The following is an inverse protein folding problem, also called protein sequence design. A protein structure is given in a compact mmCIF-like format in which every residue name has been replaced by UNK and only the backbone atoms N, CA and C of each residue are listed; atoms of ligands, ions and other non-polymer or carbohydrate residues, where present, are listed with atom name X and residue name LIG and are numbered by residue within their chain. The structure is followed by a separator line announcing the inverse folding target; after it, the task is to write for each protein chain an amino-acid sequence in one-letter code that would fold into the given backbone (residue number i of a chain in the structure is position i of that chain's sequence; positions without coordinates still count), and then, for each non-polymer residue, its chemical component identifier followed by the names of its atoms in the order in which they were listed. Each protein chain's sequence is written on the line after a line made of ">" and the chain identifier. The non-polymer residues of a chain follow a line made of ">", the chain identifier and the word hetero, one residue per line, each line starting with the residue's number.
data_IF_008665724757
#
_entry.id   IF_008665724757
#
_cell.length_a   1.000
_cell.length_b   1.000
_cell.length_c   1.000
_cell.angle_alpha   90.00
_cell.angle_beta   90.00
_cell.angle_gamma   90.00
#
_symmetry.space_group_name_H-M   'P 1'
#
loop_
_entity.id
_entity.type
_entity.pdbx_description
1 polymer ?
#
# COMPACT_ATOMS: atom_id res chain seq x y z
N UNK A 1 -23.34 12.76 15.54
CA UNK A 1 -22.22 12.60 16.07
C UNK A 1 -21.40 13.73 15.15
N UNK A 2 -20.54 14.37 15.88
CA UNK A 2 -19.44 14.92 15.03
C UNK A 2 -18.18 14.02 14.57
N UNK A 3 -18.09 14.20 12.91
CA UNK A 3 -16.96 13.22 11.97
C UNK A 3 -15.70 13.86 12.33
N UNK A 4 -15.55 12.90 13.54
CA UNK A 4 -14.24 13.42 14.39
C UNK A 4 -12.31 13.22 13.03
N UNK A 5 -11.86 13.65 13.66
CA UNK A 5 -10.79 13.42 12.42
C UNK A 5 -10.07 12.02 11.98
N UNK A 6 -10.17 11.77 11.08
CA UNK A 6 -8.77 10.18 10.49
C UNK A 6 -7.30 11.03 10.80
N UNK A 7 -6.65 10.09 11.54
CA UNK A 7 -5.84 10.06 11.35
C UNK A 7 -4.75 8.77 10.98
N UNK A 8 -4.50 9.67 9.58
CA UNK A 8 -3.22 9.02 8.67
C UNK A 8 -1.65 8.81 8.60
N UNK A 9 -1.43 7.79 9.07
CA UNK A 9 0.21 7.52 9.58
C UNK A 9 0.77 7.78 8.05
N UNK A 10 1.95 7.82 7.74
CA UNK A 10 2.77 7.67 6.60
C UNK A 10 2.47 8.90 5.41
N UNK A 11 2.01 9.55 6.07
CA UNK A 11 1.40 10.93 5.78
C UNK A 11 2.07 11.87 4.48
N UNK A 12 3.47 11.37 4.73
CA UNK A 12 4.48 11.99 3.73
C UNK A 12 5.01 10.82 2.28
N UNK A 13 3.98 9.75 2.44
CA UNK A 13 4.60 8.75 1.63
C UNK A 13 3.48 8.32 0.20
N UNK A 14 3.81 7.46 -0.37
CA UNK A 14 2.71 7.29 -1.63
C UNK A 14 0.98 7.03 -1.27
N UNK A 15 0.79 6.57 -0.59
CA UNK A 15 -0.65 6.10 0.43
C UNK A 15 -0.81 6.83 0.90
N UNK A 16 -0.19 7.09 2.10
CA UNK A 16 -0.86 8.74 2.86
C UNK A 16 -1.02 9.69 2.65
N UNK A 17 0.10 9.96 1.96
CA UNK A 17 -0.24 11.63 1.26
C UNK A 17 -1.60 11.52 0.24
N UNK A 18 -1.64 10.70 -0.86
CA UNK A 18 -2.67 10.60 -1.57
C UNK A 18 -4.05 10.60 -0.80
N UNK A 19 -3.98 9.91 0.05
CA UNK A 19 -5.51 9.60 1.14
C UNK A 19 -5.92 10.67 1.65
N UNK A 20 -4.40 11.07 2.33
CA UNK A 20 -5.25 12.58 3.33
C UNK A 20 -5.32 13.66 2.57
N UNK A 21 -4.85 13.89 1.40
CA UNK A 21 -5.37 14.84 0.28
C UNK A 21 -6.38 14.69 -0.22
N UNK A 22 -6.71 13.65 -0.39
CA UNK A 22 -8.61 12.79 -0.88
C UNK A 22 -9.36 12.70 -0.02
N UNK A 23 -8.89 13.02 1.20
CA UNK A 23 -9.84 12.81 2.41
C UNK A 23 -10.23 14.39 2.57
N UNK A 24 -8.90 15.37 2.48
CA UNK A 24 -9.48 16.63 3.04
C UNK A 24 -10.09 17.63 1.55
N UNK A 25 -9.91 17.03 0.55
CA UNK A 25 -10.49 17.86 -1.12
C UNK A 25 -12.05 17.21 -0.71
N UNK A 26 -12.43 16.32 -0.08
CA UNK A 26 -13.62 15.73 0.36
C UNK A 26 -14.03 16.53 1.54
N UNK A 27 -13.81 17.32 1.96
CA UNK A 27 -14.03 17.72 3.43
C UNK A 27 -14.49 17.25 4.94
N UNK A 28 -13.43 15.75 4.91
CA UNK A 28 -13.26 15.01 6.04
C UNK A 28 -12.17 15.98 6.72
N UNK A 29 -12.71 15.60 8.19
CA UNK A 29 -11.48 16.13 9.07
C UNK A 29 -10.03 15.20 8.97
N UNK A 30 -8.85 15.24 8.70
CA UNK A 30 -8.03 14.23 8.40
C UNK A 30 -6.33 15.37 9.46
N UNK A 31 -5.47 13.98 10.00
CA UNK A 31 -4.65 14.61 10.59
C UNK A 31 -3.46 13.62 9.47
N UNK A 32 -2.26 14.50 8.89
CA UNK A 32 -1.41 13.43 8.66
C UNK A 32 -0.58 13.42 9.59
N UNK A 33 0.44 12.22 9.48
CA UNK A 33 1.74 12.10 10.65
C UNK A 33 2.58 11.02 9.87
N UNK A 34 3.90 11.50 10.07
CA UNK A 34 5.10 11.27 9.37
C UNK A 34 5.90 11.45 9.98
N UNK A 35 7.73 10.79 9.97
CA UNK A 35 8.88 11.08 10.41
C UNK A 35 9.16 12.94 9.59
N UNK A 36 8.90 13.18 8.44
CA UNK A 36 8.83 14.23 8.22
C UNK A 36 7.64 14.85 7.31
N UNK A 37 7.43 15.97 7.40
CA UNK A 37 6.48 16.95 6.41
C UNK A 37 6.44 16.67 4.84
N UNK A 38 5.41 15.81 4.04
CA UNK A 38 5.41 15.57 2.79
C UNK A 38 6.26 16.95 2.10
N UNK A 39 6.25 16.55 0.66
CA UNK A 39 7.06 17.37 0.12
C UNK A 39 6.39 18.00 -1.02
N UNK A 40 7.06 19.45 -1.13
CA UNK A 40 5.91 20.38 -1.83
C UNK A 40 4.18 20.71 -1.24
N UNK A 41 3.42 21.25 -1.39
CA UNK A 41 2.46 21.80 -1.31
C UNK A 41 1.37 20.63 -0.24
N UNK A 42 0.60 20.91 0.47
CA UNK A 42 -0.61 20.32 0.95
C UNK A 42 -1.04 20.92 1.90
N UNK A 43 -2.45 20.50 2.59
CA UNK A 43 -3.52 21.47 3.06
C UNK A 43 -3.47 20.94 4.08
N UNK A 44 -3.61 19.69 4.29
CA UNK A 44 -4.18 18.78 5.42
C UNK A 44 -3.00 19.02 6.83
N UNK A 45 -3.75 19.11 8.14
CA UNK A 45 -3.01 19.36 9.26
C UNK A 45 -1.77 18.02 9.43
N UNK A 46 -0.98 18.39 10.23
CA UNK A 46 -0.12 17.52 9.63
C UNK A 46 1.24 17.73 11.25
N UNK A 47 1.61 16.05 11.89
CA UNK A 47 2.32 16.37 13.03
C UNK A 47 3.49 15.29 12.50
N UNK A 48 4.70 15.99 12.70
CA UNK A 48 5.86 15.28 12.56
C UNK A 48 5.90 14.07 13.65
N UNK A 49 6.26 13.16 13.75
CA UNK A 49 6.81 12.34 14.78
C UNK A 49 6.84 10.60 14.29
N UNK A 50 8.13 9.97 15.00
CA UNK A 50 7.72 8.37 14.88
C UNK A 50 7.00 7.96 15.50
N UNK A 51 7.08 6.68 14.75
CA UNK A 51 5.18 5.82 14.88
C UNK A 51 6.12 5.32 16.65
N UNK A 52 7.51 5.32 16.56
CA UNK A 52 7.81 4.82 18.29
C UNK A 52 7.67 6.24 19.37
N UNK A 53 7.25 7.15 19.19
CA UNK A 53 7.04 8.27 19.71
C UNK A 53 5.74 8.36 20.31
N UNK A 54 5.85 7.49 21.14
CA UNK A 54 3.65 7.23 21.96
C UNK A 54 3.48 8.65 22.58
N UNK A 55 3.85 9.58 22.81
CA UNK A 55 3.52 10.71 23.42
C UNK A 55 3.22 11.48 22.40
N UNK A 56 3.97 12.20 21.24
CA UNK A 56 3.58 12.60 20.25
C UNK A 56 2.43 11.77 19.43
N UNK A 57 1.98 10.38 19.43
CA UNK A 57 0.71 9.38 19.30
C UNK A 57 -0.29 10.00 19.84
N UNK A 58 -0.02 9.87 21.34
CA UNK A 58 -1.58 9.98 22.19
C UNK A 58 -1.84 11.67 21.76
N UNK A 59 -0.43 12.81 22.07
CA UNK A 59 -0.72 14.23 21.30
C UNK A 59 -1.98 14.32 20.37
N UNK A 60 -1.35 13.72 19.16
CA UNK A 60 -2.46 13.40 18.05
C UNK A 60 -3.57 13.19 18.20
N UNK A 61 -3.92 12.05 18.65
CA UNK A 61 -5.38 11.14 19.18
C UNK A 61 -6.16 12.27 19.68
N UNK A 62 -5.29 13.23 21.15
CA UNK A 62 -6.15 14.23 21.52
C UNK A 62 -6.86 15.17 20.79
N UNK A 63 -6.79 14.96 19.33
CA UNK A 63 -7.56 15.98 18.29
C UNK A 63 -8.90 16.00 17.66
N UNK A 64 -9.72 15.33 18.61
CA UNK A 64 -11.01 14.52 18.10
C UNK A 64 -10.53 13.64 16.87
N UNK A 65 -9.45 12.75 17.40
CA UNK A 65 -9.33 11.36 16.16
C UNK A 65 -10.21 10.41 16.52
N UNK A 66 -11.12 9.70 15.71
CA UNK A 66 -11.74 9.19 15.11
C UNK A 66 -12.12 7.77 15.10
N UNK A 67 -10.35 7.48 14.40
CA UNK A 67 -10.14 6.29 13.62
C UNK A 67 -8.81 6.40 12.88
N UNK A 68 -7.64 5.87 12.46
CA UNK A 68 -6.54 5.87 12.29
C UNK A 68 -6.79 4.38 10.59
N UNK A 69 -6.12 5.20 9.56
CA UNK A 69 -5.45 4.60 8.59
C UNK A 69 -3.95 4.49 8.46
N UNK A 70 -3.61 3.26 9.02
CA UNK A 70 -1.97 3.37 8.87
C UNK A 70 -1.18 2.67 7.80
N UNK A 71 -0.54 3.88 7.51
CA UNK A 71 0.06 3.47 5.86
C UNK A 71 1.59 3.68 7.06
N UNK A 72 1.69 3.83 7.41
CA UNK A 72 3.59 4.16 8.27
C UNK A 72 4.09 2.97 8.29
N UNK A 73 5.23 2.77 7.24
CA UNK A 73 6.37 1.85 7.25
C UNK A 73 7.35 2.15 6.71
N UNK A 74 8.52 1.47 6.77
CA UNK A 74 9.50 1.38 5.97
C UNK A 74 8.94 0.27 4.80
N UNK A 75 8.74 0.54 3.77
CA UNK A 75 7.73 -0.49 2.88
C UNK A 75 8.50 -0.81 1.73
N UNK A 76 9.02 -1.91 1.62
CA UNK A 76 9.28 -2.55 0.58
C UNK A 76 10.54 -3.66 0.88
N UNK A 77 10.35 -5.04 -0.16
CA UNK A 77 11.61 -5.59 0.50
C UNK A 77 12.77 -5.42 0.11
N UNK A 78 13.42 -4.44 -1.07
CA UNK A 78 14.35 -3.90 -1.41
C UNK A 78 14.99 -2.90 -0.20
N UNK A 79 13.84 -2.50 1.03
CA UNK A 79 15.02 -1.33 1.59
C UNK A 79 15.89 -1.80 2.63
N UNK A 80 16.67 -1.31 3.29
CA UNK A 80 17.30 -1.27 4.73
C UNK A 80 17.31 -2.82 4.68
N UNK A 81 18.00 -3.38 3.23
CA UNK A 81 18.69 -4.91 3.36
C UNK A 81 19.87 -5.01 4.92
N UNK A 82 20.66 -4.41 4.52
CA UNK A 82 21.94 -4.13 5.67
C UNK A 82 21.30 -3.87 6.86
N UNK A 83 20.09 -3.50 7.20
CA UNK A 83 19.65 -3.19 9.12
C UNK A 83 18.32 -3.09 8.96
N UNK A 84 17.98 -4.49 8.71
CA UNK A 84 16.69 -5.21 9.12
C UNK A 84 16.04 -5.10 10.76
N UNK A 85 16.78 -4.93 11.59
CA UNK A 85 16.02 -4.34 12.94
C UNK A 85 15.49 -3.26 12.89
N UNK A 86 15.94 -2.55 12.14
CA UNK A 86 15.10 -1.04 11.95
C UNK A 86 13.84 -1.36 11.33
N UNK A 87 13.79 -2.02 10.16
CA UNK A 87 12.17 -2.60 9.43
C UNK A 87 11.47 -3.24 10.91
N UNK A 88 11.80 -4.07 11.65
CA UNK A 88 11.07 -4.42 12.59
C UNK A 88 10.93 -3.39 13.65
N UNK A 89 12.03 -2.58 14.18
CA UNK A 89 11.23 -1.84 14.76
C UNK A 89 10.62 -0.81 14.28
N UNK A 90 10.37 -0.37 13.17
CA UNK A 90 9.51 0.98 12.87
C UNK A 90 8.41 -0.03 12.81
N UNK A 91 8.14 -0.92 11.65
CA UNK A 91 7.08 -1.91 11.30
C UNK A 91 5.95 -2.60 11.92
N UNK A 92 6.73 -3.18 12.82
CA UNK A 92 6.24 -4.23 14.16
C UNK A 92 5.65 -3.26 15.15
N UNK A 93 6.93 -2.83 16.20
CA UNK A 93 6.66 -2.27 17.04
C UNK A 93 5.51 -0.68 16.47
N UNK A 94 5.96 -0.24 15.59
CA UNK A 94 5.28 1.09 15.50
C UNK A 94 3.66 0.53 14.99
N UNK A 95 3.42 -0.12 14.34
CA UNK A 95 1.89 -0.87 14.47
C UNK A 95 1.47 -1.28 15.49
N UNK A 96 2.49 -2.03 16.63
CA UNK A 96 1.64 -2.42 18.00
C UNK A 96 1.33 -1.08 19.00
N UNK A 97 2.20 -0.22 18.43
CA UNK A 97 1.86 0.98 19.40
C UNK A 97 0.30 2.22 18.67
N UNK A 98 0.52 1.62 17.38
CA UNK A 98 -0.76 2.41 16.95
C UNK A 98 -2.54 1.39 17.52
N UNK A 99 -2.08 0.24 17.27
CA UNK A 99 -3.05 -0.55 17.79
C UNK A 99 -3.54 -0.53 19.28
N UNK A 100 -3.09 -0.59 20.66
CA UNK A 100 -2.93 0.00 21.69
C UNK A 100 -3.49 1.51 21.68
N UNK A 101 -2.57 2.58 20.86
CA UNK A 101 -3.44 3.24 21.32
C UNK A 101 -4.77 3.81 21.13
N UNK A 102 -4.90 2.79 19.67
CA UNK A 102 -6.32 2.80 19.27
C UNK A 102 -7.24 2.11 19.93
N UNK A 103 -7.31 1.04 20.63
CA UNK A 103 -7.83 0.30 21.73
C UNK A 103 -7.87 1.37 22.86
N UNK A 104 -6.89 1.88 23.55
CA UNK A 104 -6.68 2.65 24.39
C UNK A 104 -7.68 4.00 24.83
N UNK A 105 -8.09 4.45 23.41
CA UNK A 105 -9.07 5.92 23.24
C UNK A 105 -10.70 4.81 22.61
N UNK A 106 -10.49 3.94 22.57
CA UNK A 106 -11.67 3.33 22.00
C UNK A 106 -12.11 4.01 20.54
N UNK A 107 -10.87 3.71 19.71
CA UNK A 107 -11.23 4.96 18.00
C UNK A 107 -12.11 3.60 17.40
N UNK A 108 -13.01 4.28 16.93
CA UNK A 108 -14.06 3.61 15.81
C UNK A 108 -13.57 2.32 15.02
N UNK A 109 -12.24 2.79 14.06
CA UNK A 109 -11.61 1.81 13.09
C UNK A 109 -10.53 1.78 12.70
N UNK A 110 -9.20 0.83 12.81
CA UNK A 110 -7.85 0.73 12.37
C UNK A 110 -7.74 0.05 11.04
N UNK A 111 -7.76 0.87 9.69
CA UNK A 111 -7.32 0.45 8.54
C UNK A 111 -6.04 -0.24 8.52
N UNK A 112 -5.46 -1.14 8.39
CA UNK A 112 -3.83 -1.22 8.63
C UNK A 112 -3.40 -1.88 7.14
N UNK A 113 -2.50 -0.84 6.82
CA UNK A 113 -1.97 -0.86 4.96
C UNK A 113 -0.98 -2.13 5.54
N UNK A 114 -1.63 -3.40 4.68
CA UNK A 114 -0.82 -4.77 4.81
C UNK A 114 0.01 -4.97 3.13
N UNK A 115 -0.10 -6.34 3.38
CA UNK A 115 1.12 -6.33 1.70
C UNK A 115 0.71 -7.77 1.37
N UNK A 116 0.49 -8.05 0.41
CA UNK A 116 0.81 -9.53 -0.54
C UNK A 116 2.31 -10.16 -0.16
N UNK A 117 2.83 -9.14 0.32
CA UNK A 117 4.23 -10.07 0.82
C UNK A 117 4.41 -10.67 1.86
N UNK A 118 3.18 -10.37 2.80
CA UNK A 118 2.53 -11.41 3.97
C UNK A 118 2.96 -12.67 3.86
N UNK A 119 2.06 -13.03 2.35
CA UNK A 119 2.04 -14.30 1.70
C UNK A 119 3.01 -15.25 1.74
N UNK A 120 4.14 -14.17 1.00
CA UNK A 120 5.27 -14.93 0.85
C UNK A 120 5.28 -16.01 -0.16
N UNK A 121 6.06 -16.73 -0.09
CA UNK A 121 6.38 -18.41 -0.97
C UNK A 121 5.07 -19.10 -0.91
N UNK A 122 4.59 -19.52 -2.18
CA UNK A 122 3.86 -20.72 -2.02
C UNK A 122 4.02 -21.89 -3.33
N UNK A 123 3.48 -23.25 -2.72
CA UNK A 123 3.79 -23.61 -4.13
C UNK A 123 3.31 -22.98 -5.47
N UNK A 124 3.83 -23.56 -6.29
CA UNK A 124 3.45 -23.24 -8.20
C UNK A 124 2.14 -23.70 -8.43
N UNK A 125 1.69 -24.89 -7.84
CA UNK A 125 0.24 -25.44 -7.93
C UNK A 125 -0.64 -24.58 -7.44
N UNK A 126 -0.42 -23.45 -6.27
CA UNK A 126 -1.65 -22.83 -5.97
C UNK A 126 -1.68 -21.24 -7.31
N UNK A 127 -3.43 -21.64 -7.40
CA UNK A 127 -3.19 -20.99 -8.57
C UNK A 127 -4.14 -19.50 -8.60
N UNK A 128 -4.95 -19.67 -7.02
CA UNK A 128 -5.58 -18.61 -6.00
C UNK A 128 -5.61 -18.17 -5.06
N UNK A 129 -4.92 -17.39 -4.32
CA UNK A 129 -4.74 -16.56 -3.00
C UNK A 129 -5.78 -15.91 -2.57
N UNK A 130 -6.51 -16.52 -1.67
CA UNK A 130 -7.44 -15.66 -0.97
C UNK A 130 -7.19 -15.17 0.34
N UNK A 131 -7.37 -14.70 1.07
CA UNK A 131 -7.45 -14.22 2.62
C UNK A 131 -7.13 -15.15 3.72
N UNK A 132 -7.61 -16.37 3.84
CA UNK A 132 -7.63 -17.65 4.31
C UNK A 132 -6.11 -18.44 4.18
N UNK A 133 -5.69 -18.05 2.97
CA UNK A 133 -4.43 -18.71 2.41
C UNK A 133 -3.10 -18.32 3.17
N UNK A 134 -2.53 -19.19 4.24
CA UNK A 134 -1.71 -19.21 5.28
C UNK A 134 -0.56 -17.82 5.10
N UNK A 135 -0.32 -17.14 6.03
CA UNK A 135 0.91 -16.06 5.39
C UNK A 135 2.53 -16.94 5.70
N UNK A 136 2.99 -16.97 4.78
CA UNK A 136 4.65 -17.26 4.96
C UNK A 136 5.72 -16.76 4.40
N UNK A 137 5.66 -15.63 5.19
CA UNK A 137 6.53 -14.11 4.33
C UNK A 137 8.05 -15.12 4.32
N UNK A 138 8.79 -14.50 3.30
CA UNK A 138 10.00 -15.31 3.22
C UNK A 138 10.81 -13.78 3.32
N UNK A 139 10.89 -13.13 3.51
CA UNK A 139 11.54 -11.61 3.66
C UNK A 139 11.91 -10.72 4.99
N UNK A 140 12.28 -9.60 5.33
CA UNK A 140 11.72 -9.18 6.92
C UNK A 140 10.83 -8.78 5.69
N UNK A 141 10.51 -7.48 5.65
CA UNK A 141 9.46 -7.06 5.08
C UNK A 141 8.49 -7.28 5.23
N UNK A 142 7.87 -8.61 4.32
CA UNK A 142 6.98 -9.57 4.55
C UNK A 142 6.57 -9.60 5.57
N UNK A 143 7.65 -10.58 6.44
CA UNK A 143 7.12 -10.67 8.23
C UNK A 143 6.73 -9.73 8.96
N UNK A 144 7.03 -8.47 8.60
CA UNK A 144 6.60 -7.32 9.37
C UNK A 144 5.05 -7.16 9.11
N UNK A 145 4.93 -7.42 7.73
CA UNK A 145 3.83 -7.04 7.36
C UNK A 145 2.79 -8.35 8.20
N UNK A 146 2.54 -9.46 7.46
CA UNK A 146 2.27 -10.52 8.36
C UNK A 146 2.01 -10.20 9.60
N UNK A 147 3.10 -9.94 10.81
CA UNK A 147 3.13 -9.51 11.80
C UNK A 147 1.88 -8.48 12.05
N UNK A 148 1.82 -7.40 11.15
CA UNK A 148 0.79 -6.56 11.65
C UNK A 148 -0.67 -7.09 11.09
N UNK A 149 -0.72 -7.50 10.50
CA UNK A 149 -2.30 -8.56 10.46
C UNK A 149 -2.36 -9.38 11.39
N UNK A 150 -1.92 -10.20 11.70
CA UNK A 150 -1.70 -11.25 12.85
C UNK A 150 -2.23 -9.98 14.18
N UNK A 151 -1.63 -9.20 14.39
CA UNK A 151 -2.21 -8.18 15.46
C UNK A 151 -3.06 -7.82 15.22
N UNK A 152 -3.99 -6.71 14.04
CA UNK A 152 -4.93 -6.74 13.62
C UNK A 152 -6.24 -6.99 14.19
N UNK A 153 -5.63 -8.96 13.71
CA UNK A 153 -6.89 -10.19 14.05
C UNK A 153 -7.05 -10.22 15.49
N UNK A 154 -5.55 -10.07 16.42
CA UNK A 154 -5.37 -10.63 17.61
C UNK A 154 -5.99 -9.38 18.41
N UNK A 155 -6.41 -7.96 18.33
CA UNK A 155 -6.84 -6.78 19.02
C UNK A 155 -8.22 -7.02 18.95
N UNK A 156 -8.56 -7.48 17.20
CA UNK A 156 -10.50 -7.71 17.06
C UNK A 156 -10.74 -8.80 18.21
N UNK A 157 -10.20 -9.68 18.04
CA UNK A 157 -10.15 -10.96 18.60
C UNK A 157 -10.19 -11.09 20.51
N UNK A 158 -9.39 -10.07 20.84
CA UNK A 158 -9.31 -10.20 22.14
C UNK A 158 -10.14 -9.23 22.92
N UNK A 159 -9.88 -7.76 22.20
CA UNK A 159 -10.34 -6.04 22.70
C UNK A 159 -11.66 -6.04 22.11
N UNK A 160 -12.15 -6.26 21.30
CA UNK A 160 -12.91 -5.66 20.33
C UNK A 160 -12.95 -4.58 19.34
N UNK A 161 -11.66 -4.22 19.31
CA UNK A 161 -11.43 -3.00 18.16
C UNK A 161 -11.80 -3.53 16.90
N UNK A 162 -11.91 -2.50 16.35
CA UNK A 162 -12.54 -2.67 15.01
C UNK A 162 -10.97 -2.92 13.99
N UNK A 163 -10.71 -3.38 13.48
CA UNK A 163 -8.99 -3.75 12.95
C UNK A 163 -9.30 -4.51 11.88
N UNK A 164 -9.25 -3.97 10.32
CA UNK A 164 -8.94 -4.35 9.01
C UNK A 164 -7.76 -4.25 8.78
N UNK A 165 -6.90 -5.57 8.20
CA UNK A 165 -5.92 -5.29 7.14
C UNK A 165 -6.37 -5.38 5.73
N UNK A 166 -5.24 -4.32 5.14
CA UNK A 166 -5.72 -4.15 3.37
C UNK A 166 -4.07 -4.65 2.78
N UNK A 167 -4.37 -5.94 2.13
CA UNK A 167 -3.10 -6.69 1.93
C UNK A 167 -3.04 -6.15 0.02
N UNK A 168 -1.89 -5.01 0.20
CA UNK A 168 -2.25 -4.48 -1.15
C UNK A 168 -0.57 -5.08 -2.02
N UNK A 169 -0.79 -5.36 -3.62
CA UNK A 169 0.26 -6.30 -4.04
C UNK A 169 0.99 -4.79 -4.65
N UNK A 170 1.34 -5.02 -5.73
CA UNK A 170 2.33 -3.71 -6.32
C UNK A 170 1.66 -1.99 -6.62
N UNK A 171 2.10 -1.27 -5.62
CA UNK A 171 1.16 -0.18 -5.69
C UNK A 171 2.15 0.86 -6.76
N UNK A 172 1.46 1.17 -7.79
CA UNK A 172 1.97 2.32 -8.46
C UNK A 172 1.81 3.79 -8.56
N UNK A 173 2.08 4.75 -8.86
CA UNK A 173 1.80 6.11 -9.12
C UNK A 173 2.85 7.19 -8.41
N UNK A 174 1.98 8.32 -9.24
CA UNK A 174 2.21 9.79 -8.46
C UNK A 174 3.01 9.38 -7.21
N UNK A 175 4.53 10.45 -6.58
CA UNK A 175 5.21 10.48 -5.52
C UNK A 175 5.12 9.16 -5.20
N UNK A 176 5.77 8.26 -5.99
CA UNK A 176 6.67 6.91 -5.40
C UNK A 176 7.68 7.06 -5.49
N UNK A 177 8.31 7.16 -4.26
CA UNK A 177 10.01 7.45 -3.95
C UNK A 177 11.13 6.33 -4.01
N UNK A 178 10.29 4.83 -4.18
CA UNK A 178 10.92 3.46 -3.73
C UNK A 178 11.29 3.20 -5.26
N UNK A 179 11.83 2.38 -5.38
CA UNK A 179 12.53 1.41 -6.69
C UNK A 179 11.00 1.08 -7.44
N UNK A 180 10.46 1.35 -8.86
CA UNK A 180 9.08 0.89 -9.24
C UNK A 180 9.85 0.95 -10.70
N UNK A 181 9.39 -0.21 -11.19
CA UNK A 181 9.73 -0.59 -12.65
C UNK A 181 9.13 0.11 -13.84
N UNK A 182 7.59 0.77 -13.40
CA UNK A 182 6.94 1.61 -14.38
C UNK A 182 7.51 3.24 -14.36
N UNK A 183 7.95 3.47 -13.19
CA UNK A 183 8.24 4.72 -13.26
C UNK A 183 9.83 4.73 -13.57
N UNK A 184 10.23 3.73 -13.39
CA UNK A 184 11.80 3.96 -14.03
C UNK A 184 11.68 4.14 -15.64
N UNK A 185 10.68 2.85 -16.21
CA UNK A 185 10.55 2.92 -17.55
C UNK A 185 10.07 3.87 -18.25
N UNK A 186 8.80 4.72 -17.29
CA UNK A 186 8.31 6.25 -17.64
C UNK A 186 9.10 7.34 -17.80
N UNK A 187 10.19 7.29 -16.55
CA UNK A 187 10.96 8.43 -16.59
C UNK A 187 12.58 8.32 -17.58
N UNK A 188 13.04 7.21 -18.05
CA UNK A 188 13.96 6.84 -18.93
C UNK A 188 12.88 7.11 -20.55
N UNK A 189 11.95 6.70 -20.88
CA UNK A 189 11.08 6.61 -22.03
C UNK A 189 11.11 8.51 -22.41
N UNK A 190 10.65 9.20 -21.21
CA UNK A 190 10.11 10.53 -21.55
C UNK A 190 11.20 11.31 -21.62
N UNK A 191 12.86 11.09 -20.87
CA UNK A 191 13.94 11.36 -21.21
C UNK A 191 14.72 10.87 -22.61
N UNK A 192 14.04 10.08 -23.01
CA UNK A 192 14.61 9.65 -24.43
C UNK A 192 15.90 8.38 -23.92
N UNK A 193 15.91 8.23 -22.83
CA UNK A 193 17.01 7.12 -22.62
C UNK A 193 16.85 5.78 -22.71
N UNK A 194 17.52 4.71 -23.17
CA UNK A 194 17.17 3.40 -23.36
C UNK A 194 16.95 2.61 -21.82
N UNK A 195 16.03 1.66 -22.08
CA UNK A 195 15.62 1.26 -20.54
C UNK A 195 16.34 -0.55 -21.04
N UNK A 196 17.24 -1.08 -19.95
CA UNK A 196 17.42 -2.19 -19.85
C UNK A 196 17.46 -3.34 -18.92
N UNK A 197 16.56 -4.24 -19.21
CA UNK A 197 16.27 -5.15 -17.99
C UNK A 197 16.65 -6.75 -18.37
N UNK A 198 16.51 -7.88 -17.84
CA UNK A 198 16.50 -8.96 -18.15
C UNK A 198 15.68 -9.28 -17.00
N UNK A 199 14.72 -10.03 -17.87
CA UNK A 199 13.21 -10.55 -17.18
C UNK A 199 13.05 -11.83 -17.98
N UNK A 200 12.53 -12.57 -16.90
CA UNK A 200 12.28 -13.99 -17.75
C UNK A 200 10.98 -14.28 -18.23
N UNK A 201 10.64 -15.29 -18.69
CA UNK A 201 9.03 -15.20 -19.70
C UNK A 201 8.21 -15.26 -18.39
N UNK A 202 8.46 -15.96 -17.51
CA UNK A 202 7.44 -16.18 -16.23
C UNK A 202 6.90 -14.79 -15.36
N UNK A 203 8.00 -13.56 -15.67
CA UNK A 203 7.68 -12.56 -14.95
C UNK A 203 6.30 -12.04 -15.37
N UNK A 204 5.52 -11.80 -14.25
CA UNK A 204 4.22 -11.44 -13.96
C UNK A 204 4.14 -10.94 -12.45
N UNK A 205 3.52 -9.50 -12.40
CA UNK A 205 3.04 -8.82 -11.41
C UNK A 205 1.59 -8.77 -11.12
N UNK A 206 0.93 -8.38 -9.93
CA UNK A 206 -0.24 -7.95 -9.62
C UNK A 206 0.14 -6.22 -9.35
N UNK A 207 -0.22 -5.23 -10.28
CA UNK A 207 -0.11 -3.63 -9.95
C UNK A 207 -1.44 -3.33 -9.78
N UNK A 208 -1.50 -2.39 -8.75
CA UNK A 208 -2.59 -1.31 -8.41
C UNK A 208 -2.50 -0.06 -8.36
N UNK A 209 -3.16 0.02 -9.13
CA UNK A 209 -3.01 2.51 -9.26
C UNK A 209 -3.31 2.82 -8.06
N UNK A 210 -2.72 3.87 -7.53
CA UNK A 210 -2.52 4.54 -6.51
C UNK A 210 -4.44 5.02 -5.96
N UNK A 211 -4.99 5.18 -6.99
CA UNK A 211 -6.17 5.99 -6.64
C UNK A 211 -7.26 4.28 -6.41
N UNK A 212 -7.32 3.27 -7.06
CA UNK A 212 -7.59 2.02 -6.35
C UNK A 212 -6.87 1.83 -4.96
N UNK A 213 -6.48 2.09 -4.42
CA UNK A 213 -5.52 1.66 -3.19
C UNK A 213 -6.18 2.97 -2.69
N UNK A 214 -6.40 3.98 -2.65
CA UNK A 214 -7.00 4.83 -1.39
C UNK A 214 -8.62 4.79 -1.77
N UNK A 215 -9.17 4.31 -2.90
CA UNK A 215 -10.53 3.99 -2.84
C UNK A 215 -11.11 3.12 -1.90
N UNK A 216 -10.38 1.97 -1.77
CA UNK A 216 -10.01 0.72 -0.76
C UNK A 216 -10.07 0.59 0.57
N UNK A 217 -8.90 1.73 1.08
CA UNK A 217 -8.97 1.97 2.37
C UNK A 217 -9.93 2.89 2.55
N UNK A 218 -10.34 4.11 1.96
CA UNK A 218 -11.70 4.50 2.33
C UNK A 218 -13.34 4.02 2.63
N UNK A 219 -13.09 3.01 1.68
CA UNK A 219 -14.15 1.76 1.56
C UNK A 219 -13.99 1.17 3.10
N UNK A 220 -12.97 0.47 3.24
CA UNK A 220 -12.86 -0.47 4.42
C UNK A 220 -13.00 0.39 5.56
N UNK A 221 -12.40 1.97 5.58
CA UNK A 221 -13.05 2.90 6.44
C UNK A 221 -14.10 2.95 6.88
N UNK A 222 -14.85 3.08 6.20
CA UNK A 222 -16.58 3.52 6.14
C UNK A 222 -17.33 2.35 6.06
N UNK A 223 -16.98 0.98 5.78
CA UNK A 223 -18.05 -0.44 5.87
C UNK A 223 -18.66 -0.24 6.88
N UNK A 224 -19.81 -0.90 6.56
CA UNK A 224 -20.77 -0.81 8.94
C UNK A 224 -20.10 -2.23 8.86
N UNK A 225 -20.15 -2.92 8.49
CA UNK A 225 -19.94 -4.45 8.76
C UNK A 225 -18.73 -5.45 8.04
N UNK A 226 -17.42 -5.45 8.43
CA UNK A 226 -16.18 -5.79 8.09
C UNK A 226 -16.14 -7.77 8.45
N UNK A 227 -17.33 -8.27 7.92
CA UNK A 227 -17.40 -9.84 8.21
C UNK A 227 -15.80 -10.57 8.33
N UNK A 228 -15.11 -10.02 6.82
CA UNK A 228 -13.81 -10.33 6.97
C UNK A 228 -12.65 -9.16 7.52
N UNK A 229 -11.38 -9.81 8.38
CA UNK A 229 -10.86 -9.12 8.85
C UNK A 229 -9.31 -8.91 8.07
N UNK A 230 -9.34 -9.53 6.55
CA UNK A 230 -7.87 -9.02 6.21
C UNK A 230 -8.83 -8.77 4.23
N UNK A 231 -8.26 -7.87 3.62
CA UNK A 231 -8.74 -7.96 2.02
C UNK A 231 -7.75 -7.94 0.75
N UNK A 232 -7.61 -8.43 0.25
CA UNK A 232 -6.84 -8.30 -1.01
C UNK A 232 -7.29 -7.18 -1.97
N UNK A 233 -5.90 -6.18 -2.25
CA UNK A 233 -6.37 -5.28 -3.23
C UNK A 233 -5.46 -5.22 -4.22
N UNK A 234 -5.88 -5.43 -5.05
CA UNK A 234 -4.68 -5.76 -6.29
C UNK A 234 -5.70 -5.34 -7.76
N UNK A 235 -5.05 -5.00 -8.71
CA UNK A 235 -5.22 -4.66 -10.19
C UNK A 235 -6.27 -5.85 -10.79
N UNK A 236 -6.09 -6.41 -10.07
CA UNK A 236 -7.31 -7.72 -10.98
C UNK A 236 -6.44 -8.55 -11.81
N UNK A 237 -5.46 -8.36 -11.82
CA UNK A 237 -4.56 -9.26 -12.92
C UNK A 237 -3.23 -9.06 -13.18
N UNK A 238 -2.98 -9.99 -13.49
CA UNK A 238 -0.95 -10.28 -13.69
C UNK A 238 -0.36 -9.51 -14.66
N UNK A 239 0.21 -8.56 -14.96
CA UNK A 239 0.94 -8.09 -16.29
C UNK A 239 2.62 -8.82 -16.03
N UNK A 240 2.54 -8.80 -17.36
CA UNK A 240 3.95 -9.41 -18.30
C UNK A 240 4.75 -8.07 -17.79
N UNK A 241 6.25 -8.50 -18.10
CA UNK A 241 7.23 -7.62 -18.43
C UNK A 241 6.51 -7.01 -20.04
N UNK A 242 5.66 -7.65 -21.03
CA UNK A 242 5.59 -7.07 -22.26
C UNK A 242 4.06 -6.48 -22.21
N UNK A 243 3.09 -6.54 -20.86
CA UNK A 243 1.92 -6.09 -21.03
C UNK A 243 2.13 -4.14 -20.98
N UNK A 244 3.34 -4.44 -19.61
CA UNK A 244 3.75 -3.07 -18.59
C UNK A 244 4.76 -2.02 -19.94
N UNK A 245 5.80 -3.18 -20.98
CA UNK A 245 6.03 -2.20 -22.04
C UNK A 245 4.91 -1.99 -23.21
N UNK A 246 4.05 -2.64 -23.50
CA UNK A 246 3.03 -1.98 -24.22
C UNK A 246 2.26 -1.02 -23.51
N UNK A 247 1.96 -0.60 -22.18
CA UNK A 247 1.20 -0.02 -21.45
C UNK A 247 2.09 1.07 -21.82
N UNK A 248 3.65 1.48 -21.36
CA UNK A 248 5.03 2.88 -21.72
C UNK A 248 4.16 2.91 -22.95
N UNK A 249 4.49 2.15 -24.05
CA UNK A 249 5.02 2.83 -25.62
C UNK A 249 3.58 3.31 -25.94
N UNK A 250 2.17 3.12 -25.55
CA UNK A 250 1.30 3.50 -25.72
C UNK A 250 0.86 4.67 -24.88
N UNK A 251 1.55 5.51 -24.33
CA UNK A 251 1.64 6.87 -23.91
C UNK A 251 3.23 7.49 -24.23
N UNK A 252 4.36 6.96 -24.73
CA UNK A 252 5.62 7.28 -25.02
C UNK A 252 5.79 6.29 -26.32
N UNK A 253 5.63 6.46 -27.64
CA UNK A 253 5.87 5.47 -28.52
C UNK A 253 7.19 4.84 -29.00
N UNK A 254 8.24 6.29 -28.80
CA UNK A 254 9.44 6.54 -28.80
C UNK A 254 10.22 5.83 -27.77
N UNK A 255 9.49 5.08 -26.92
CA UNK A 255 10.40 4.12 -25.64
C UNK A 255 11.03 3.23 -26.29
N UNK A 256 12.56 3.12 -25.47
CA UNK A 256 13.16 2.31 -26.06
C UNK A 256 13.29 1.41 -25.15
N UNK A 257 12.97 0.24 -24.98
CA UNK A 257 12.74 -0.57 -24.32
C UNK A 257 13.55 -2.16 -24.77
N UNK A 258 14.47 -2.86 -24.09
CA UNK A 258 14.80 -3.85 -24.31
C UNK A 258 14.61 -4.77 -23.13
N UNK A 259 14.15 -6.10 -23.23
CA UNK A 259 14.56 -7.23 -22.36
C UNK A 259 15.47 -8.05 -22.70
N UNK A 260 16.55 -8.67 -22.17
CA UNK A 260 17.70 -9.26 -22.89
C UNK A 260 17.29 -10.90 -22.04
N UNK A 261 16.38 -11.15 -21.87
CA UNK A 261 15.68 -12.10 -21.19
C UNK A 261 16.02 -12.65 -19.93
N UNK A 262 15.90 -13.67 -19.64
CA UNK A 262 16.46 -14.56 -17.65
C UNK A 262 15.85 -15.70 -17.74
N UNK A 263 16.62 -16.58 -17.26
CA UNK A 263 16.03 -18.13 -16.70
C UNK A 263 15.65 -17.52 -14.79
N UNK A 264 14.39 -17.36 -14.63
CA UNK A 264 14.69 -16.34 -13.70
C UNK A 264 12.80 -16.87 -13.69
N UNK A 265 12.61 -17.39 -12.34
CA UNK A 265 10.73 -17.23 -12.02
C UNK A 265 10.58 -16.04 -10.89
N UNK A 266 9.44 -15.56 -11.38
CA UNK A 266 8.36 -14.58 -10.14
C UNK A 266 8.23 -15.34 -8.98
N UNK A 267 8.60 -14.97 -7.93
CA UNK A 267 8.12 -15.59 -6.94
C UNK A 267 6.74 -15.72 -5.99
N UNK A 268 6.03 -15.21 -7.18
CA UNK A 268 4.34 -15.22 -6.50
C UNK A 268 3.24 -15.14 -7.54
N UNK A 269 3.13 -16.37 -8.08
CA UNK A 269 2.63 -16.70 -8.94
C UNK A 269 0.88 -17.03 -9.11
N UNK A 270 0.11 -16.87 -7.85
CA UNK A 270 -0.99 -17.29 -7.32
C UNK A 270 -1.71 -15.40 -7.72
N UNK A 271 -2.94 -15.70 -8.31
CA UNK A 271 -3.81 -14.35 -8.58
C UNK A 271 -4.60 -14.25 -7.24
N UNK A 272 -4.45 -12.98 -6.69
CA UNK A 272 -5.43 -12.59 -5.56
C UNK A 272 -6.38 -12.66 -5.66
N UNK A 273 -7.58 -13.36 -4.67
CA UNK A 273 -8.84 -13.70 -5.14
C UNK A 273 -9.30 -12.31 -3.98
N UNK A 274 -10.25 -11.60 -5.15
CA UNK A 274 -11.23 -10.08 -4.65
C UNK A 274 -12.04 -10.32 -4.20
N UNK A 275 -12.91 -11.80 -4.08
CA UNK A 275 -14.14 -11.70 -3.77
C UNK A 275 -14.54 -11.29 -2.44
N UNK A 276 -13.76 -11.04 -1.48
CA UNK A 276 -14.03 -10.25 -0.10
C UNK A 276 -14.51 -9.03 -0.09
N UNK A 277 -13.04 -8.19 -0.91
CA UNK A 277 -13.25 -6.78 -1.38
C UNK A 277 -14.68 -6.66 -1.89
N UNK A 278 -14.99 -7.28 -3.11
CA UNK A 278 -15.95 -6.73 -3.87
C UNK A 278 -17.18 -7.15 -3.13
N UNK A 279 -17.51 -8.16 -2.21
CA UNK A 279 -18.93 -8.23 -1.76
C UNK A 279 -19.15 -8.01 -0.45
N UNK A 280 -17.44 -7.57 0.32
CA UNK A 280 -17.80 -6.92 1.86
C UNK A 280 -17.40 -5.21 1.61
N UNK A 281 -16.67 -4.97 0.86
CA UNK A 281 -16.46 -3.14 0.50
C UNK A 281 -16.86 -2.82 -0.29
N UNK A 282 -17.73 -3.52 -1.26
CA UNK A 282 -17.95 -2.73 -2.50
C UNK A 282 -17.22 -2.58 -3.66
N UNK A 283 -15.69 -2.85 -3.08
CA UNK A 283 -15.16 -2.27 -4.18
C UNK A 283 -14.44 -3.23 -5.16
N UNK A 284 -14.15 -2.56 -6.37
CA UNK A 284 -13.33 -3.02 -7.37
C UNK A 284 -12.19 -2.57 -7.85
N UNK A 285 -11.01 -2.85 -8.60
CA UNK A 285 -10.50 -2.30 -9.37
C UNK A 285 -10.87 -1.27 -10.05
N UNK A 286 -10.68 0.21 -10.59
CA UNK A 286 -11.16 0.83 -11.99
C UNK A 286 -10.52 1.46 -12.84
N UNK A 287 -8.70 1.23 -12.49
CA UNK A 287 -8.44 1.10 -13.16
C UNK A 287 -7.45 0.41 -13.89
N UNK A 288 -7.19 0.13 -15.19
CA UNK A 288 -6.60 -0.71 -16.37
C UNK A 288 -4.94 -0.27 -15.88
N UNK A 289 -4.03 -1.09 -16.13
CA UNK A 289 -2.57 -0.92 -16.34
C UNK A 289 -2.17 0.25 -16.89
N UNK A 290 -2.82 0.77 -18.35
CA UNK A 290 -2.41 1.48 -19.30
C UNK A 290 -3.41 2.66 -18.71
N UNK A 291 -4.47 2.74 -18.08
CA UNK A 291 -5.21 4.06 -17.84
C UNK A 291 -4.18 4.74 -16.38
N UNK A 292 -3.51 3.92 -15.74
CA UNK A 292 -2.84 4.42 -14.59
C UNK A 292 -1.55 4.70 -14.95
N UNK A 293 -0.67 4.03 -16.18
CA UNK A 293 0.41 4.55 -16.72
C UNK A 293 0.40 5.88 -17.47
N UNK A 294 -0.64 5.90 -18.22
CA UNK A 294 -0.87 7.27 -18.77
C UNK A 294 -0.99 8.59 -18.01
N UNK A 295 -1.53 8.28 -17.02
CA UNK A 295 -2.07 9.07 -15.42
C UNK A 295 -0.65 9.26 -14.91
N UNK A 296 0.18 8.34 -14.37
CA UNK A 296 1.44 8.36 -13.80
C UNK A 296 2.11 9.28 -14.91
N UNK A 297 2.62 9.07 -16.32
CA UNK A 297 3.58 9.77 -17.40
C UNK A 297 2.87 11.20 -17.49
N UNK A 298 1.58 11.57 -17.14
CA UNK A 298 1.21 12.80 -17.54
C UNK A 298 1.80 13.73 -15.63
N UNK A 299 1.56 12.86 -15.23
CA UNK A 299 2.11 13.46 -13.66
C UNK A 299 3.45 13.66 -13.96
N UNK A 300 4.27 12.90 -14.43
CA UNK A 300 5.88 12.88 -14.27
C UNK A 300 6.03 13.83 -15.67
N UNK A 301 5.78 14.41 -16.39
CA UNK A 301 6.01 15.45 -17.12
C UNK A 301 5.67 16.41 -16.70
N UNK A 302 4.97 16.88 -15.74
CA UNK A 302 4.22 18.04 -14.75
C UNK A 302 5.42 18.41 -13.80
N UNK A 303 6.14 17.70 -13.18
CA UNK A 303 6.22 17.60 -11.74
C UNK A 303 8.01 17.03 -12.04
#
# INVERSE_FOLDING_TARGET
>A
MSDGAILVTGAAGLIGFTLAARLQASGRPVIGMDLAAPAGAFEFPFIAADLGDVHKLYEALDQDVRGIIHCGAISGPMLLLDNPRSIVQSNIMGSANIFEAARQRDLHRVVYCSSTSAYGDHPKSLEICTEDTPLNAVDIYGATKASGDILARAYAAQHGLDSVALRFSWVYGPRRSTDCLIRELLSDALEGRQSRYAFGADFARQYVYIEDVVDAAIAAYDSADLGARAFNITGGGRSSFEDIIAAVRAVVPAADIVNEGSEGADLNHALMDLTAARDVLGWQPQWSLEAGVRAYADWLRNN
#
